data_IF_249709585743
#
_entry.id   IF_249709585743
#
_cell.length_a   1.000
_cell.length_b   1.000
_cell.length_c   1.000
_cell.angle_alpha   90.00
_cell.angle_beta   90.00
_cell.angle_gamma   90.00
#
_symmetry.space_group_name_H-M   'P 1'
#
loop_
_entity.id
_entity.type
_entity.pdbx_description
1 polymer ?
#
# COMPACT_ATOMS: atom_id res chain seq x y z
N UNK A 1 -37.51 -7.95 9.40
CA UNK A 1 -37.00 -7.53 8.09
C UNK A 1 -35.67 -8.61 8.01
N UNK A 2 -35.63 -9.99 7.66
CA UNK A 2 -34.99 -10.80 7.31
C UNK A 2 -33.87 -10.08 5.93
N UNK A 3 -32.56 -9.55 6.15
CA UNK A 3 -31.67 -9.17 5.63
C UNK A 3 -30.96 -10.26 4.78
N UNK A 4 -31.58 -10.05 3.39
CA UNK A 4 -31.27 -11.00 2.35
C UNK A 4 -29.71 -11.23 2.12
N UNK A 5 -28.61 -12.31 2.54
CA UNK A 5 -27.48 -12.16 2.56
C UNK A 5 -27.09 -12.00 0.83
N UNK A 6 -26.29 -11.12 0.30
CA UNK A 6 -26.22 -11.16 -0.89
C UNK A 6 -25.71 -12.51 -1.54
N UNK A 7 -26.04 -12.72 -2.86
CA UNK A 7 -24.86 -13.79 -3.34
C UNK A 7 -23.74 -13.72 -3.92
N UNK A 8 -23.40 -15.31 -3.60
CA UNK A 8 -21.72 -15.05 -4.10
C UNK A 8 -21.09 -14.33 -4.83
N UNK A 9 -21.58 -14.38 -5.93
CA UNK A 9 -21.34 -13.49 -7.42
C UNK A 9 -21.71 -12.41 -7.04
N UNK A 10 -22.24 -12.32 -6.88
CA UNK A 10 -22.64 -10.42 -6.68
C UNK A 10 -21.31 -9.54 -5.68
N UNK A 11 -21.03 -10.47 -4.52
CA UNK A 11 -19.46 -9.77 -4.16
C UNK A 11 -18.45 -9.88 -4.69
N UNK A 12 -18.51 -11.39 -5.71
CA UNK A 12 -16.89 -11.33 -6.42
C UNK A 12 -17.14 -10.06 -7.39
N UNK A 13 -18.25 -9.65 -8.36
CA UNK A 13 -18.74 -8.85 -8.86
C UNK A 13 -18.13 -7.46 -8.80
N UNK A 14 -18.72 -6.80 -7.32
CA UNK A 14 -18.43 -6.26 -6.10
C UNK A 14 -16.47 -5.74 -5.92
N UNK A 15 -16.14 -7.03 -6.06
CA UNK A 15 -14.79 -7.10 -5.69
C UNK A 15 -13.86 -6.69 -6.92
N UNK A 16 -14.22 -7.21 -7.33
CA UNK A 16 -13.76 -6.89 -9.52
C UNK A 16 -14.10 -5.99 -9.96
N UNK A 17 -15.13 -5.41 -9.76
CA UNK A 17 -15.56 -4.04 -10.21
C UNK A 17 -15.76 -3.07 -8.78
N UNK A 18 -15.06 -1.94 -8.56
CA UNK A 18 -15.14 -0.83 -7.81
C UNK A 18 -16.03 -0.36 -7.93
N UNK A 19 -17.70 0.07 -7.86
CA UNK A 19 -18.50 0.94 -7.74
C UNK A 19 -17.95 1.79 -6.90
N UNK A 20 -17.50 1.59 -6.36
CA UNK A 20 -16.52 3.34 -4.84
C UNK A 20 -16.06 3.83 -5.70
N UNK A 21 -15.45 3.77 -6.84
CA UNK A 21 -14.66 4.98 -7.27
C UNK A 21 -13.16 4.63 -6.60
N UNK A 22 -12.07 4.89 -8.04
CA UNK A 22 -10.78 4.91 -7.59
C UNK A 22 -10.12 6.23 -5.83
N UNK A 23 -11.04 6.97 -6.05
CA UNK A 23 -10.84 8.18 -4.69
C UNK A 23 -11.05 7.02 -3.40
N UNK A 24 -11.80 6.19 -3.36
CA UNK A 24 -12.52 5.73 -1.91
C UNK A 24 -11.58 4.31 -2.05
N UNK A 25 -11.26 3.57 -2.86
CA UNK A 25 -10.18 2.47 -2.67
C UNK A 25 -8.75 3.12 -1.93
N UNK A 26 -8.20 4.06 -2.78
CA UNK A 26 -7.14 5.45 -2.71
C UNK A 26 -7.29 5.49 -0.67
N UNK A 27 -7.98 5.63 -0.38
CA UNK A 27 -8.48 6.95 0.98
C UNK A 27 -8.57 5.18 1.89
N UNK A 28 -9.10 4.20 1.58
CA UNK A 28 -9.26 2.57 2.40
C UNK A 28 -8.43 2.42 2.08
N UNK A 29 -7.13 2.43 1.44
CA UNK A 29 -5.39 2.03 1.54
C UNK A 29 -4.83 3.05 1.91
N UNK A 30 -4.88 4.17 1.79
CA UNK A 30 -4.07 5.20 3.30
C UNK A 30 -4.51 5.13 4.43
N UNK A 31 -5.98 4.91 4.78
CA UNK A 31 -6.21 4.32 5.67
C UNK A 31 -6.05 3.12 6.54
N UNK A 32 -5.83 2.13 5.80
CA UNK A 32 -5.24 1.01 6.39
C UNK A 32 -3.82 0.95 6.51
N UNK A 33 -2.91 1.59 5.39
CA UNK A 33 -1.50 1.79 5.53
C UNK A 33 -0.80 2.51 7.01
N UNK A 34 -1.69 3.94 6.77
CA UNK A 34 -0.98 4.24 8.00
C UNK A 34 -1.65 3.96 9.72
N UNK A 35 -1.99 2.51 9.74
CA UNK A 35 -2.68 1.75 11.12
C UNK A 35 -1.45 0.42 11.30
N UNK A 36 -0.97 0.60 10.33
CA UNK A 36 0.07 -0.95 10.65
C UNK A 36 1.17 -0.15 11.23
N UNK A 37 1.88 -1.55 12.25
CA UNK A 37 3.03 -1.60 12.78
C UNK A 37 4.06 -1.15 12.54
N UNK A 38 4.97 -0.28 12.89
CA UNK A 38 6.08 -0.24 12.45
C UNK A 38 7.08 1.01 12.41
N UNK A 39 7.69 1.09 12.20
CA UNK A 39 8.34 2.71 11.86
C UNK A 39 7.67 3.44 10.21
N UNK A 40 7.66 4.71 10.15
CA UNK A 40 6.93 5.42 9.16
C UNK A 40 7.81 4.74 7.55
N UNK A 41 9.50 4.72 7.94
CA UNK A 41 10.42 4.50 6.93
C UNK A 41 9.59 2.34 6.72
N UNK A 42 9.71 1.78 7.42
CA UNK A 42 9.33 0.67 7.46
C UNK A 42 8.39 0.11 6.68
N UNK A 43 6.73 1.12 6.87
CA UNK A 43 5.60 1.34 6.24
C UNK A 43 5.90 1.50 4.66
N UNK A 44 6.61 2.61 4.74
CA UNK A 44 6.24 3.44 3.53
C UNK A 44 7.70 2.48 2.39
N UNK A 45 8.23 1.93 2.77
CA UNK A 45 9.53 1.07 2.19
C UNK A 45 8.76 -0.19 1.73
N UNK A 46 7.87 -0.78 2.96
CA UNK A 46 7.26 -2.06 1.98
C UNK A 46 6.17 -1.61 1.46
N UNK A 47 5.33 -0.57 1.33
CA UNK A 47 4.42 -0.15 0.61
C UNK A 47 5.10 -0.08 -1.27
N UNK A 48 5.93 0.73 -1.15
CA UNK A 48 6.77 1.10 -2.26
C UNK A 48 7.18 -0.21 -2.85
N UNK A 49 7.30 -1.20 -2.32
CA UNK A 49 7.88 -2.12 -2.61
C UNK A 49 6.92 -3.13 -3.61
N UNK A 50 6.04 -3.35 -2.60
CA UNK A 50 4.59 -3.85 -3.14
C UNK A 50 4.63 -3.31 -4.58
N UNK A 51 4.54 -1.69 -4.66
CA UNK A 51 3.66 -0.77 -5.77
C UNK A 51 4.89 -1.07 -6.90
N UNK A 52 6.48 -1.49 -6.56
CA UNK A 52 7.55 -1.26 -7.33
C UNK A 52 7.66 -2.70 -8.41
N UNK A 53 6.88 -3.77 -7.69
CA UNK A 53 6.83 -5.24 -7.87
C UNK A 53 5.68 -5.47 -9.15
N UNK A 54 4.65 -4.73 -8.84
CA UNK A 54 3.48 -4.51 -10.10
C UNK A 54 4.20 -4.37 -11.12
N UNK A 55 5.20 -2.83 -11.31
CA UNK A 55 5.66 -3.00 -12.80
C UNK A 55 7.01 -3.63 -13.03
N UNK A 56 6.35 -5.36 -13.28
CA UNK A 56 7.76 -6.39 -13.51
C UNK A 56 6.33 -6.98 -13.84
N UNK A 57 7.23 -8.09 -15.18
CA UNK A 57 6.19 -9.17 -16.11
C UNK A 57 5.98 -10.37 -15.19
N UNK A 58 6.23 -10.37 -13.81
CA UNK A 58 6.51 -11.38 -12.78
C UNK A 58 4.85 -12.07 -12.58
N UNK A 59 4.09 -12.33 -13.49
CA UNK A 59 2.19 -12.59 -12.86
C UNK A 59 2.43 -13.71 -11.85
N UNK A 60 1.88 -13.55 -10.35
CA UNK A 60 1.95 -14.61 -9.60
C UNK A 60 3.10 -14.28 -8.73
N UNK A 61 4.15 -13.69 -9.07
CA UNK A 61 4.83 -13.48 -7.62
C UNK A 61 5.22 -12.50 -7.29
N UNK A 62 4.56 -11.78 -7.03
CA UNK A 62 4.64 -9.83 -6.79
C UNK A 62 4.50 -9.97 -5.39
N UNK A 63 3.27 -10.98 -4.86
CA UNK A 63 3.21 -10.99 -3.50
C UNK A 63 4.75 -11.64 -2.87
N UNK A 64 5.14 -12.77 -3.25
CA UNK A 64 6.35 -13.09 -2.86
C UNK A 64 7.97 -12.28 -3.09
N UNK A 65 7.88 -11.43 -3.76
CA UNK A 65 8.89 -10.17 -4.73
C UNK A 65 8.81 -9.22 -3.83
N UNK A 66 7.45 -8.72 -3.48
CA UNK A 66 7.50 -7.53 -3.04
C UNK A 66 7.82 -7.75 -1.23
N UNK A 67 7.35 -8.77 -0.65
CA UNK A 67 7.97 -9.54 0.78
C UNK A 67 9.25 -9.47 0.90
N UNK A 68 10.00 -10.48 -0.05
CA UNK A 68 11.56 -10.41 -0.07
C UNK A 68 11.95 -9.27 -0.39
N UNK A 69 11.88 -8.19 -1.06
CA UNK A 69 12.35 -6.72 -1.01
C UNK A 69 12.32 -5.84 0.10
N UNK A 70 10.85 -5.95 0.86
CA UNK A 70 10.44 -5.22 1.51
C UNK A 70 11.21 -5.89 2.58
N UNK A 71 11.21 -7.13 2.77
CA UNK A 71 12.11 -7.76 4.06
C UNK A 71 13.71 -7.39 3.96
N UNK A 72 14.42 -7.83 2.61
CA UNK A 72 15.25 -7.39 2.23
C UNK A 72 16.20 -5.78 2.87
N UNK A 73 14.93 -5.00 2.86
CA UNK A 73 15.44 -3.70 3.47
C UNK A 73 14.79 -3.11 4.26
N UNK A 74 14.03 -3.71 5.17
CA UNK A 74 13.49 -3.23 6.45
C UNK A 74 12.17 -3.03 6.33
N UNK A 75 12.01 -2.84 5.44
CA UNK A 75 10.13 -2.72 5.04
C UNK A 75 9.03 -3.64 5.64
N UNK A 76 8.14 -3.09 5.61
CA UNK A 76 6.84 -3.84 6.54
C UNK A 76 6.23 -4.72 5.36
N UNK A 77 5.96 -6.14 5.13
CA UNK A 77 5.64 -7.10 4.51
C UNK A 77 4.01 -7.21 4.14
N UNK A 78 3.43 -6.58 5.51
CA UNK A 78 2.40 -6.50 5.40
C UNK A 78 1.61 -5.07 4.54
N UNK A 79 2.54 -4.20 4.58
CA UNK A 79 2.14 -3.18 3.49
C UNK A 79 2.70 -2.98 2.23
N UNK A 80 3.77 -4.36 1.95
CA UNK A 80 3.86 -4.70 0.57
C UNK A 80 2.85 -5.51 -0.25
N UNK A 81 2.40 -5.97 0.88
CA UNK A 81 1.17 -6.84 0.44
C UNK A 81 0.12 -5.85 -0.09
N UNK A 82 -0.23 -4.98 0.60
CA UNK A 82 -1.33 -3.80 0.14
C UNK A 82 -0.53 -3.00 -1.24
N UNK A 83 0.79 -2.65 -1.06
CA UNK A 83 0.95 -1.96 -2.63
C UNK A 83 0.91 -2.32 -3.58
N UNK A 84 1.22 -3.95 -3.76
CA UNK A 84 1.14 -4.77 -4.72
C UNK A 84 -0.69 -4.89 -5.37
N UNK A 85 -1.53 -4.35 -4.91
CA UNK A 85 -2.74 -4.17 -5.19
C UNK A 85 -3.14 -2.70 -6.17
N UNK A 86 -1.76 -2.15 -6.33
CA UNK A 86 -1.50 -1.13 -7.77
C UNK A 86 -1.37 -1.91 -8.61
N UNK A 87 -0.80 -3.22 -8.89
CA UNK A 87 -1.13 -4.17 -9.96
C UNK A 87 -2.24 -5.13 -9.61
N UNK A 88 -3.11 -4.58 -10.14
CA UNK A 88 -4.34 -5.53 -10.22
C UNK A 88 -5.13 -5.68 -12.05
N UNK A 89 -6.18 -6.84 -12.02
CA UNK A 89 -6.78 -6.83 -13.67
C UNK A 89 -6.38 -5.76 -14.83
N UNK A 90 -7.09 -4.51 -13.85
CA UNK A 90 -7.45 -3.22 -14.46
C UNK A 90 -6.29 -2.71 -15.22
N UNK A 91 -5.60 -2.57 -14.05
CA UNK A 91 -3.76 -1.69 -14.77
C UNK A 91 -2.73 -2.57 -15.09
N UNK A 92 -3.07 -3.92 -15.00
CA UNK A 92 -1.60 -4.81 -16.09
C UNK A 92 -1.77 -4.41 -17.34
N UNK A 93 -2.51 -4.00 -18.17
CA UNK A 93 -2.64 -4.09 -19.12
C UNK A 93 -1.71 -3.14 -19.53
N UNK A 94 -2.45 -1.77 -19.31
CA UNK A 94 -1.55 -0.67 -19.47
C UNK A 94 0.00 -0.43 -18.68
N UNK A 95 0.06 -0.67 -17.56
CA UNK A 95 1.27 -0.96 -17.18
C UNK A 95 2.20 -1.34 -18.08
N UNK A 96 2.14 -3.24 -18.44
CA UNK A 96 3.08 -3.91 -19.29
C UNK A 96 3.00 -3.69 -21.04
N UNK A 97 1.72 -2.81 -20.73
CA UNK A 97 1.78 -1.79 -22.11
C UNK A 97 3.04 -1.09 -22.39
N UNK A 98 3.10 0.39 -21.35
CA UNK A 98 3.85 1.05 -20.83
C UNK A 98 5.25 0.21 -20.93
N UNK A 99 5.95 -0.88 -19.74
CA UNK A 99 7.17 -1.83 -19.28
C UNK A 99 7.36 -1.83 -20.62
N UNK A 100 7.24 -2.93 -21.29
CA UNK A 100 7.18 -3.35 -23.04
C UNK A 100 7.81 -2.20 -24.00
N UNK A 101 7.02 -1.26 -24.40
CA UNK A 101 7.15 -0.19 -25.19
C UNK A 101 8.57 1.14 -24.60
N UNK A 102 8.47 0.99 -23.12
CA UNK A 102 9.96 1.73 -22.46
C UNK A 102 11.28 0.61 -22.77
N UNK A 103 10.92 -0.86 -22.61
CA UNK A 103 12.18 -1.67 -22.93
C UNK A 103 12.52 -1.94 -24.39
N UNK A 104 11.32 -2.24 -25.35
CA UNK A 104 11.73 -2.02 -26.68
C UNK A 104 12.63 -0.99 -27.12
N UNK A 105 12.60 0.75 -26.91
CA UNK A 105 12.94 1.74 -26.85
C UNK A 105 14.22 1.78 -26.38
N UNK A 106 14.67 1.18 -24.97
CA UNK A 106 15.61 1.14 -24.60
C UNK A 106 16.82 0.37 -25.19
N UNK A 107 16.20 -0.87 -25.93
CA UNK A 107 17.21 -1.52 -26.58
C UNK A 107 17.40 -1.52 -27.72
N UNK A 108 16.52 -0.69 -28.34
CA UNK A 108 17.20 0.37 -30.04
C UNK A 108 16.03 -1.01 -31.05
N UNK A 109 14.66 -1.28 -30.52
CA UNK A 109 14.21 -2.15 -31.81
C UNK A 109 13.93 -0.86 -32.26
N UNK A 110 13.58 -1.18 -33.68
CA UNK A 110 13.32 -0.74 -34.92
C UNK A 110 11.41 0.02 -34.49
N UNK A 111 11.29 1.45 -34.81
CA UNK A 111 9.47 1.84 -34.74
C UNK A 111 8.93 0.93 -35.96
N UNK A 112 7.94 0.21 -36.02
CA UNK A 112 7.36 -0.82 -36.76
C UNK A 112 7.85 -2.39 -37.10
N UNK A 113 8.75 -2.76 -36.17
CA UNK A 113 8.64 -4.48 -36.27
C UNK A 113 8.07 -4.82 -35.14
N UNK A 114 6.81 -5.31 -35.65
CA UNK A 114 5.39 -5.16 -35.47
C UNK A 114 5.30 -6.51 -34.42
N UNK A 115 4.78 -6.37 -33.07
CA UNK A 115 4.06 -7.09 -32.92
C UNK A 115 3.01 -7.83 -34.04
N UNK A 116 2.71 -8.91 -33.97
CA UNK A 116 2.32 -9.45 -34.96
C UNK A 116 0.71 -8.51 -35.05
N UNK A 117 -0.54 -8.70 -36.03
CA UNK A 117 -1.62 -8.26 -36.22
C UNK A 117 -2.69 -8.56 -35.10
N UNK A 118 -2.46 -9.82 -34.71
CA UNK A 118 -2.78 -10.82 -33.75
C UNK A 118 -1.82 -10.88 -32.50
N UNK A 119 -1.87 -10.39 -31.35
CA UNK A 119 -1.21 -11.02 -30.17
C UNK A 119 -2.47 -12.43 -29.60
N UNK A 120 -2.11 -13.53 -30.41
CA UNK A 120 -3.02 -14.39 -29.56
C UNK A 120 -2.03 -14.84 -28.86
N UNK A 121 -2.45 -15.80 -27.56
CA UNK A 121 -2.01 -16.48 -26.48
C UNK A 121 -0.59 -17.51 -26.76
N UNK A 122 -1.07 -17.99 -27.91
CA UNK A 122 0.20 -18.68 -28.87
C UNK A 122 1.00 -18.43 -28.92
N UNK A 123 1.04 -17.39 -29.85
CA UNK A 123 2.21 -16.32 -30.21
C UNK A 123 2.84 -16.00 -29.10
N UNK A 124 2.60 -15.55 -27.85
CA UNK A 124 2.76 -15.31 -26.74
C UNK A 124 3.74 -16.02 -26.14
N UNK A 125 3.20 -17.09 -26.35
CA UNK A 125 3.47 -18.92 -25.36
C UNK A 125 5.10 -19.00 -26.43
N UNK A 126 4.84 -19.07 -28.03
CA UNK A 126 6.16 -19.46 -28.37
C UNK A 126 6.93 -18.84 -28.78
N UNK A 127 6.85 -17.03 -28.29
CA UNK A 127 7.90 -16.09 -28.63
C UNK A 127 7.81 -15.31 -26.72
N UNK A 128 7.36 -16.16 -26.03
CA UNK A 128 7.88 -15.51 -24.80
C UNK A 128 9.00 -14.99 -24.62
N UNK A 129 10.08 -15.29 -25.12
CA UNK A 129 11.58 -13.88 -24.66
C UNK A 129 11.53 -12.90 -25.43
N UNK A 130 10.84 -13.12 -26.73
CA UNK A 130 10.72 -11.62 -27.53
C UNK A 130 9.70 -10.50 -27.03
N UNK A 131 8.72 -10.69 -25.95
CA UNK A 131 7.86 -10.05 -25.07
C UNK A 131 8.51 -9.80 -23.49
N UNK A 132 8.90 -11.28 -22.95
CA UNK A 132 9.23 -10.76 -21.95
C UNK A 132 10.56 -10.64 -21.53
N UNK A 133 11.38 -9.98 -22.55
CA UNK A 133 12.87 -9.51 -21.96
C UNK A 133 12.61 -8.34 -22.03
N UNK A 134 12.20 -7.25 -23.05
CA UNK A 134 11.57 -6.02 -23.21
C UNK A 134 10.82 -5.58 -22.11
N UNK A 135 10.13 -6.76 -21.58
CA UNK A 135 9.20 -5.98 -20.21
C UNK A 135 10.31 -5.84 -19.30
N UNK A 136 11.23 -7.18 -19.18
CA UNK A 136 12.02 -7.06 -17.71
C UNK A 136 13.21 -5.38 -18.06
N UNK A 137 13.42 -5.20 -19.13
CA UNK A 137 14.39 -3.88 -19.32
C UNK A 137 13.63 -2.70 -19.62
N UNK A 138 12.02 -2.47 -19.84
CA UNK A 138 11.78 -1.07 -19.16
C UNK A 138 11.19 -1.35 -17.44
N UNK A 139 10.65 -2.86 -17.61
CA UNK A 139 10.19 -3.03 -15.69
C UNK A 139 11.22 -2.44 -14.83
N UNK A 140 12.28 -2.75 -15.21
CA UNK A 140 13.82 -2.58 -13.59
C UNK A 140 13.65 -0.95 -13.10
N UNK A 141 13.83 0.24 -14.72
CA UNK A 141 13.67 1.57 -14.62
C UNK A 141 12.54 2.25 -13.83
N UNK A 142 11.00 1.68 -14.62
CA UNK A 142 9.97 2.04 -13.84
C UNK A 142 9.38 1.65 -12.79
N UNK A 143 10.10 0.43 -12.63
CA UNK A 143 9.63 -0.24 -11.07
C UNK A 143 10.90 0.71 -9.68
N UNK A 144 11.77 0.98 -9.92
CA UNK A 144 12.45 1.80 -9.53
C UNK A 144 11.78 3.04 -9.22
N UNK A 145 11.46 4.16 -10.60
CA UNK A 145 11.20 5.81 -10.48
C UNK A 145 9.29 4.84 -9.82
N UNK A 146 8.49 4.03 -9.78
CA UNK A 146 7.41 4.24 -8.69
C UNK A 146 7.40 3.60 -7.47
N UNK A 147 8.64 3.21 -6.89
CA UNK A 147 9.51 3.25 -5.74
C UNK A 147 9.68 4.07 -5.13
N UNK A 148 10.16 4.80 -5.72
CA UNK A 148 10.76 6.68 -5.44
C UNK A 148 9.46 7.85 -5.14
N UNK A 149 8.20 7.19 -6.18
CA UNK A 149 7.11 8.15 -6.46
C UNK A 149 6.18 7.69 -5.51
N UNK A 150 6.36 6.69 -4.89
CA UNK A 150 5.13 6.53 -3.98
C UNK A 150 5.97 6.26 -2.56
N UNK A 151 6.83 5.75 -2.46
CA UNK A 151 7.93 6.22 -0.91
C UNK A 151 7.67 7.12 -0.26
N UNK A 152 7.79 8.34 -0.66
CA UNK A 152 8.24 9.89 -0.45
C UNK A 152 6.45 9.96 0.47
N UNK A 153 5.58 10.22 -0.30
CA UNK A 153 4.31 10.45 -0.28
C UNK A 153 3.73 9.27 1.32
N UNK A 154 3.96 8.69 0.95
CA UNK A 154 3.96 7.29 1.80
C UNK A 154 4.35 7.17 3.24
N UNK A 155 5.47 7.88 3.41
CA UNK A 155 6.68 8.04 3.90
C UNK A 155 6.03 9.45 5.11
N UNK A 156 5.81 10.39 4.40
CA UNK A 156 5.11 11.84 4.65
C UNK A 156 3.65 11.61 5.12
N UNK A 157 3.19 10.88 4.95
CA UNK A 157 1.64 10.68 5.52
C UNK A 157 1.62 9.73 6.96
N UNK A 158 2.39 8.39 6.74
CA UNK A 158 2.58 7.80 7.51
C UNK A 158 3.22 8.47 8.55
N UNK A 159 4.64 9.36 9.06
CA UNK A 159 5.08 10.14 9.62
C UNK A 159 3.99 11.13 10.44
N UNK A 160 3.41 11.81 9.62
CA UNK A 160 2.54 13.12 9.72
C UNK A 160 1.44 12.43 10.75
N UNK A 161 1.04 11.26 10.72
CA UNK A 161 -0.13 10.57 11.36
C UNK A 161 0.20 10.05 12.45
N UNK A 162 1.33 9.27 12.70
CA UNK A 162 1.87 8.39 13.86
C UNK A 162 2.64 10.04 15.01
N UNK A 163 3.05 10.99 14.37
CA UNK A 163 3.29 12.38 15.38
C UNK A 163 1.56 12.90 16.12
N UNK A 164 0.70 13.09 14.81
CA UNK A 164 -0.83 13.34 15.73
C UNK A 164 -0.92 12.99 16.27
N UNK A 165 -0.93 11.00 15.90
CA UNK A 165 -1.37 10.29 17.10
C UNK A 165 -0.28 10.43 18.69
N UNK A 166 0.45 10.72 18.59
CA UNK A 166 1.20 10.38 19.87
C UNK A 166 0.59 11.90 20.50
N UNK A 167 1.26 13.00 19.70
CA UNK A 167 0.75 14.20 20.01
C UNK A 167 -0.53 13.82 20.90
N UNK A 168 -1.79 13.57 20.20
CA UNK A 168 -3.12 13.29 21.09
C UNK A 168 -3.43 12.08 22.38
N UNK A 169 -1.82 11.36 22.14
CA UNK A 169 -2.24 10.12 23.58
C UNK A 169 -1.31 11.55 24.46
N UNK A 170 -0.17 11.88 23.84
CA UNK A 170 0.41 12.92 25.29
C UNK A 170 -0.23 13.86 26.01
N UNK A 171 -1.45 14.04 24.83
CA UNK A 171 -2.18 15.50 25.82
C UNK A 171 -3.77 14.54 26.52
N UNK A 172 -3.55 13.48 26.14
CA UNK A 172 -4.92 12.50 26.88
C UNK A 172 -4.14 11.99 28.44
N UNK A 173 -2.91 11.70 28.31
CA UNK A 173 -2.26 11.19 29.07
C UNK A 173 -2.28 12.52 30.33
N UNK A 174 -2.19 13.40 29.81
CA UNK A 174 -1.62 15.04 30.60
C UNK A 174 -2.93 15.13 31.85
N UNK A 175 -4.08 15.32 30.79
CA UNK A 175 -5.38 15.53 31.36
C UNK A 175 -5.67 14.37 32.19
N UNK A 176 -5.71 13.25 32.37
CA UNK A 176 -5.85 11.99 33.16
C UNK A 176 -4.67 12.50 34.10
N UNK A 177 -3.91 12.51 34.10
CA UNK A 177 -2.70 12.48 35.56
C UNK A 177 -3.52 14.00 35.99
N UNK A 178 -3.52 15.05 35.64
CA UNK A 178 -4.46 16.12 36.17
C UNK A 178 -5.51 15.89 36.48
N UNK A 179 -6.37 15.03 36.22
CA UNK A 179 -7.50 14.76 36.86
C UNK A 179 -7.50 13.92 38.08
N UNK A 180 -6.07 13.11 38.15
CA UNK A 180 -6.09 12.13 39.39
C UNK A 180 -5.41 12.97 40.20
N UNK A 181 -4.64 14.00 40.18
CA UNK A 181 -4.08 14.65 40.99
C UNK A 181 -5.10 15.66 41.62
N UNK A 182 -6.16 16.22 40.49
CA UNK A 182 -7.12 17.14 41.42
C UNK A 182 -7.77 16.37 42.74
N UNK A 183 -8.28 14.86 42.00
CA UNK A 183 -9.18 13.96 42.75
C UNK A 183 -8.14 13.72 43.92
N UNK A 184 -6.72 13.39 44.19
CA UNK A 184 -6.09 13.34 45.08
C UNK A 184 -5.95 14.38 46.42
N UNK A 185 -6.54 15.82 45.86
CA UNK A 185 -6.03 16.88 46.55
C UNK A 185 -7.94 16.41 47.09
N UNK A 186 -8.42 16.52 46.16
CA UNK A 186 -9.80 16.61 47.01
C UNK A 186 -10.13 15.75 48.06
N UNK A 187 -9.56 14.45 47.60
CA UNK A 187 -9.85 13.76 49.30
C UNK A 187 -8.61 13.85 50.44
N UNK A 188 -7.78 14.26 50.14
CA UNK A 188 -6.82 14.54 51.19
C UNK A 188 -7.28 15.86 51.88
N UNK A 189 -8.14 17.04 51.11
CA UNK A 189 -8.52 18.57 52.00
C UNK A 189 -9.96 17.47 52.95
N UNK A 190 -10.77 16.93 51.96
CA UNK A 190 -11.73 16.14 52.67
C UNK A 190 -11.54 15.80 53.97
N UNK A 191 -10.30 14.85 54.11
CA UNK A 191 -9.96 13.54 55.21
C UNK A 191 -9.57 14.71 56.36
N UNK A 192 -8.94 15.83 56.26
CA UNK A 192 -8.62 16.81 57.04
C UNK A 192 -9.41 17.81 57.47
N UNK A 193 -10.74 18.40 56.70
CA UNK A 193 -11.54 18.77 57.42
C UNK A 193 -12.59 17.89 58.20
N UNK A 194 -12.71 16.71 58.01
CA UNK A 194 -13.25 15.89 58.88
C UNK A 194 -12.80 15.26 60.09
N UNK A 195 -11.24 15.47 60.20
CA UNK A 195 -10.49 15.03 61.53
C UNK A 195 -10.42 16.50 62.16
N UNK A 196 -11.10 17.64 61.97
CA UNK A 196 -11.28 19.09 62.44
C UNK A 196 -12.57 18.99 63.29
N UNK A 197 -13.52 18.05 62.78
CA UNK A 197 -15.06 18.43 63.58
C UNK A 197 -14.92 16.97 64.51
N UNK A 198 -14.40 16.11 64.66
CA UNK A 198 -13.77 14.89 65.82
C UNK A 198 -12.96 15.65 66.97
#
# INVERSE_FOLDING_TARGET
GRRKRPHFWRRLGETVWPKAGIRRALVYVSHRVRRLPGSPYSIAAGFACGVAVSFTPLLGFHFLLGALLAFAIGGNVIASAIGTAIGNPWTFPFIWAAIFWLGRMILGYPEGSALPDELTLSYIFDHTWDVFYPMLVGGLPTALAAWLIFFWPCYKAVARYQAHREARRARARERRAAKRAAKAAARTARAEAKGEQS
#
